data_IF_501437437421
#
_entry.id   IF_501437437421
#
_cell.length_a   1.000
_cell.length_b   1.000
_cell.length_c   1.000
_cell.angle_alpha   90.00
_cell.angle_beta   90.00
_cell.angle_gamma   90.00
#
_symmetry.space_group_name_H-M   'P 1'
#
loop_
_entity.id
_entity.type
_entity.pdbx_description
1 polymer ?
#
# COMPACT_ATOMS: atom_id res chain seq x y z
N UNK A 1 -1.24 7.19 -22.30
CA UNK A 1 -1.41 7.25 -20.95
C UNK A 1 0.04 6.37 -20.64
N UNK A 2 0.48 6.39 -19.28
CA UNK A 2 1.55 5.43 -18.94
C UNK A 2 1.12 4.32 -18.13
N UNK A 3 0.90 3.17 -18.44
CA UNK A 3 0.14 1.92 -17.85
C UNK A 3 0.37 2.01 -16.29
N UNK A 4 1.12 2.85 -15.91
CA UNK A 4 1.29 2.99 -14.12
C UNK A 4 0.32 4.19 -13.71
N UNK A 5 -0.76 5.14 -14.32
CA UNK A 5 -1.31 6.10 -14.29
C UNK A 5 -2.26 5.53 -13.04
N UNK A 6 -2.56 4.33 -13.56
CA UNK A 6 -3.65 3.74 -12.66
C UNK A 6 -3.26 3.70 -11.03
N UNK A 7 -2.29 2.73 -10.93
CA UNK A 7 -2.10 2.27 -10.11
C UNK A 7 -1.19 3.92 -8.57
N UNK A 8 -0.64 4.61 -9.13
CA UNK A 8 -0.63 5.96 -8.93
C UNK A 8 -1.63 7.13 -7.96
N UNK A 9 -1.05 7.05 -6.84
CA UNK A 9 -2.46 7.80 -5.98
C UNK A 9 -2.14 6.88 -4.55
N UNK A 10 -3.43 7.25 -4.01
CA UNK A 10 -3.75 6.93 -2.54
C UNK A 10 -4.50 5.91 -2.79
N UNK A 11 -4.54 4.86 -1.51
CA UNK A 11 -5.06 3.59 -1.34
C UNK A 11 -5.41 3.40 0.15
N UNK A 12 -6.43 3.22 0.48
CA UNK A 12 -6.53 3.05 1.71
C UNK A 12 -6.85 4.66 2.29
N UNK A 13 -7.10 4.74 3.91
CA UNK A 13 -7.31 6.30 4.12
C UNK A 13 -5.77 6.80 5.24
N UNK A 14 -6.17 7.66 4.99
CA UNK A 14 -4.85 8.62 5.60
C UNK A 14 -5.43 9.18 7.51
N UNK A 15 -6.37 9.01 7.82
CA UNK A 15 -7.17 9.22 9.14
C UNK A 15 -6.42 8.38 9.81
N UNK A 16 -6.02 9.00 11.47
CA UNK A 16 -5.26 8.05 12.28
C UNK A 16 -6.08 7.09 12.54
N UNK A 17 -4.96 5.78 12.86
CA UNK A 17 -5.17 5.12 13.15
C UNK A 17 -5.09 3.87 11.84
N UNK A 18 -5.53 4.57 10.77
CA UNK A 18 -5.87 3.82 9.71
C UNK A 18 -4.48 3.12 8.45
N UNK A 19 -5.19 2.00 7.64
CA UNK A 19 -3.79 2.02 6.91
C UNK A 19 -3.90 2.32 5.34
N UNK A 20 -2.60 2.90 5.13
CA UNK A 20 -3.01 3.36 4.00
C UNK A 20 -1.67 3.24 3.29
N UNK A 21 -1.64 3.22 1.49
CA UNK A 21 -0.23 3.81 0.82
C UNK A 21 -0.42 4.54 -0.14
N UNK A 22 0.20 5.10 -0.49
CA UNK A 22 0.77 6.18 -1.73
C UNK A 22 1.38 5.70 -2.82
N UNK A 23 1.33 5.70 -3.97
CA UNK A 23 1.97 5.35 -5.10
C UNK A 23 2.64 6.40 -5.50
N UNK A 24 3.75 6.68 -5.81
CA UNK A 24 4.24 7.65 -6.41
C UNK A 24 4.90 7.47 -7.94
N UNK A 25 4.95 8.40 -9.08
CA UNK A 25 4.85 7.97 -10.50
C UNK A 25 6.73 7.42 -10.80
N UNK A 26 7.51 7.99 -9.62
CA UNK A 26 8.66 7.43 -9.20
C UNK A 26 9.30 6.21 -8.99
N UNK A 27 8.07 5.48 -8.88
CA UNK A 27 8.36 3.96 -8.70
C UNK A 27 8.67 4.05 -6.80
N UNK A 28 8.53 4.72 -6.30
CA UNK A 28 7.61 4.92 -4.44
C UNK A 28 6.90 4.76 -3.82
N UNK A 29 7.30 3.92 -3.04
CA UNK A 29 5.73 3.84 -2.15
C UNK A 29 6.54 4.48 -0.37
N UNK A 30 4.64 5.14 -0.25
CA UNK A 30 4.90 5.39 1.27
C UNK A 30 3.79 4.98 1.95
N UNK A 31 3.58 5.01 2.97
CA UNK A 31 1.96 5.30 4.04
C UNK A 31 2.40 4.45 5.71
N UNK A 32 1.12 4.04 5.85
CA UNK A 32 1.10 4.15 7.61
C UNK A 32 0.29 2.40 7.61
N UNK A 33 0.75 1.40 8.68
CA UNK A 33 0.18 0.14 8.52
C UNK A 33 -0.83 0.43 10.00
N UNK A 34 -1.44 2.16 10.10
CA UNK A 34 -2.03 2.23 11.00
C UNK A 34 -1.23 2.74 12.37
N UNK A 35 -0.16 2.71 12.69
CA UNK A 35 0.86 2.35 13.53
C UNK A 35 2.58 2.58 13.13
N UNK A 36 2.92 2.34 12.40
CA UNK A 36 4.32 2.84 12.02
C UNK A 36 4.16 3.22 10.53
N UNK A 37 4.96 4.23 9.96
CA UNK A 37 5.29 4.47 8.96
C UNK A 37 6.18 3.18 7.43
N UNK A 38 5.55 3.39 6.98
CA UNK A 38 5.83 2.49 5.28
C UNK A 38 6.55 3.20 4.55
N UNK A 39 7.69 2.95 4.12
CA UNK A 39 8.22 3.44 3.03
C UNK A 39 8.94 2.52 2.16
N UNK A 40 9.10 2.69 0.96
CA UNK A 40 9.98 1.22 -0.17
C UNK A 40 9.64 1.89 -1.36
N UNK A 41 9.76 0.61 -2.55
CA UNK A 41 9.63 0.91 -3.75
C UNK A 41 8.55 -0.12 -4.11
N UNK A 42 8.07 0.27 -5.49
CA UNK A 42 7.11 -0.74 -5.94
C UNK A 42 7.39 -0.74 -7.63
N UNK A 43 7.25 -1.79 -7.98
CA UNK A 43 7.11 -1.99 -9.37
C UNK A 43 5.80 -2.68 -9.62
N UNK A 44 5.46 -2.48 -11.39
CA UNK A 44 4.18 -3.25 -11.40
C UNK A 44 4.32 -4.12 -13.06
N UNK A 45 4.24 -5.32 -13.11
CA UNK A 45 4.31 -6.34 -14.11
C UNK A 45 3.34 -7.33 -14.24
N UNK A 46 2.09 -7.51 -15.02
CA UNK A 46 1.54 -7.92 -15.79
C UNK A 46 0.32 -7.57 -14.58
N UNK A 47 0.11 -6.31 -14.34
CA UNK A 47 -0.85 -6.20 -13.39
C UNK A 47 -0.80 -6.46 -12.18
N UNK A 48 0.42 -6.92 -11.45
CA UNK A 48 0.68 -7.59 -10.09
C UNK A 48 2.05 -6.61 -9.81
N UNK A 49 1.82 -5.56 -8.77
CA UNK A 49 2.71 -5.02 -8.54
C UNK A 49 3.46 -5.95 -7.39
N UNK A 50 5.09 -5.30 -7.19
CA UNK A 50 5.58 -6.42 -6.24
C UNK A 50 6.46 -4.40 -5.19
N UNK A 51 6.24 -5.09 -3.91
CA UNK A 51 7.00 -4.29 -3.49
C UNK A 51 8.49 -4.21 -2.94
N UNK A 52 9.43 -3.63 -2.85
CA UNK A 52 10.61 -3.99 -2.63
C UNK A 52 11.15 -3.11 -1.50
N UNK A 53 12.01 -3.49 -0.54
CA UNK A 53 13.07 -2.46 0.33
C UNK A 53 11.90 -1.56 1.25
N UNK A 54 10.70 -2.37 1.85
CA UNK A 54 9.57 -2.36 2.58
C UNK A 54 10.57 -1.97 3.88
N UNK A 55 10.72 -0.77 5.07
CA UNK A 55 11.06 -0.69 5.64
C UNK A 55 9.99 0.08 6.43
N UNK A 56 10.12 -0.29 8.07
CA UNK A 56 9.32 0.39 8.81
C UNK A 56 9.24 0.47 10.08
N UNK A 57 9.06 2.15 10.90
CA UNK A 57 9.24 1.88 12.22
C UNK A 57 8.61 1.10 13.14
N UNK A 58 9.37 1.00 14.16
CA UNK A 58 8.65 -0.13 15.24
C UNK A 58 8.34 1.08 16.68
N UNK A 59 7.47 1.21 16.01
CA UNK A 59 6.07 2.57 17.33
C UNK A 59 5.33 1.21 18.00
N UNK A 60 5.37 1.57 19.12
CA UNK A 60 3.99 0.68 19.62
C UNK A 60 2.68 1.02 19.77
N UNK A 61 1.52 0.59 19.45
CA UNK A 61 0.41 1.03 19.27
C UNK A 61 -0.43 -0.13 20.13
N UNK A 62 -1.24 -0.13 20.75
CA UNK A 62 -2.27 -0.66 21.97
C UNK A 62 -3.11 -0.99 20.42
N UNK A 63 -3.55 -0.12 19.39
CA UNK A 63 -5.03 -0.92 19.07
C UNK A 63 -4.78 -1.31 17.57
N UNK A 64 -3.59 -0.95 16.93
CA UNK A 64 -3.58 -0.68 15.52
C UNK A 64 -3.34 -1.90 14.92
N UNK A 65 -4.46 -2.54 13.90
CA UNK A 65 -3.52 -4.19 12.97
C UNK A 65 -2.63 -3.32 12.07
N UNK A 66 -1.11 -4.00 12.46
CA UNK A 66 -0.25 -3.64 12.20
C UNK A 66 0.15 -4.59 10.02
N UNK A 67 -1.11 -5.30 10.08
CA UNK A 67 -1.03 -6.30 9.05
C UNK A 67 -0.25 -5.45 7.72
N UNK A 68 -0.16 -4.65 7.06
CA UNK A 68 0.22 -3.95 6.61
C UNK A 68 1.70 -3.78 5.64
N UNK A 69 1.94 -4.32 6.99
CA UNK A 69 4.09 -4.41 7.39
C UNK A 69 4.47 -5.55 6.14
N UNK A 70 3.61 -6.51 6.29
CA UNK A 70 3.50 -8.05 5.80
C UNK A 70 3.19 -7.85 4.21
N UNK A 71 3.09 -6.50 3.53
CA UNK A 71 2.52 -6.44 2.12
C UNK A 71 3.98 -6.69 1.09
N UNK A 72 3.88 -7.58 0.52
CA UNK A 72 4.75 -8.18 -0.74
C UNK A 72 4.54 -8.07 -1.87
N UNK A 73 2.58 -8.33 -2.51
CA UNK A 73 2.44 -7.88 -3.26
C UNK A 73 1.49 -7.43 -3.41
N UNK A 74 1.38 -7.09 -4.45
CA UNK A 74 -0.45 -6.56 -4.52
C UNK A 74 -1.18 -6.89 -5.94
N UNK A 75 -2.64 -6.28 -6.20
CA UNK A 75 -3.44 -6.44 -7.58
C UNK A 75 -4.44 -5.68 -7.25
N UNK A 76 -4.91 -5.13 -8.46
CA UNK A 76 -5.81 -4.19 -8.24
C UNK A 76 -7.28 -4.94 -8.91
N UNK A 77 -7.96 -4.59 -8.33
CA UNK A 77 -9.69 -5.94 -8.98
C UNK A 77 -10.75 -4.29 -8.77
N UNK A 78 -10.66 -3.47 -9.81
CA UNK A 78 -11.91 -2.49 -9.34
C UNK A 78 -11.18 -1.38 -9.04
N UNK A 79 -11.65 -0.80 -7.68
CA UNK A 79 -11.15 0.67 -7.07
C UNK A 79 -10.78 -0.12 -5.91
N UNK A 80 -10.28 -1.54 -5.80
CA UNK A 80 -9.95 -1.88 -4.64
C UNK A 80 -8.40 -3.04 -4.35
N UNK A 81 -7.30 -2.64 -4.10
CA UNK A 81 -5.85 -3.47 -3.72
C UNK A 81 -5.95 -3.77 -2.94
N UNK A 82 -5.84 -5.30 -3.57
CA UNK A 82 -5.39 -6.81 -2.58
C UNK A 82 -3.96 -6.58 -2.49
N UNK A 83 -4.12 -7.12 -1.23
CA UNK A 83 -2.55 -6.96 -1.05
C UNK A 83 -2.13 -8.56 -0.07
N UNK A 84 -1.15 -8.95 -0.58
CA UNK A 84 -0.64 -10.10 -0.23
C UNK A 84 0.47 -10.79 0.42
N UNK A 85 0.96 -11.12 1.74
CA UNK A 85 2.17 -11.79 1.82
C UNK A 85 3.35 -12.71 1.11
N UNK A 86 4.62 -13.27 1.75
CA UNK A 86 5.55 -13.60 1.23
C UNK A 86 5.10 -15.04 0.26
N UNK A 87 4.15 -15.54 1.19
CA UNK A 87 3.49 -16.82 0.53
C UNK A 87 2.27 -16.52 -0.43
N UNK A 88 1.79 -15.56 -0.84
CA UNK A 88 1.00 -15.31 -1.74
C UNK A 88 -0.63 -15.12 -0.98
N UNK A 89 -0.38 -15.39 0.46
CA UNK A 89 -1.91 -15.00 0.94
C UNK A 89 -2.39 -13.62 1.02
N UNK A 90 -3.50 -13.44 0.70
CA UNK A 90 -4.27 -12.25 0.88
C UNK A 90 -4.49 -12.02 2.23
N UNK A 91 -3.64 -10.83 2.78
CA UNK A 91 -3.69 -10.35 4.38
C UNK A 91 -4.49 -9.03 4.47
N UNK A 92 -5.03 -8.23 3.23
CA UNK A 92 -5.67 -7.25 3.41
C UNK A 92 -6.62 -6.86 2.13
N UNK A 93 -6.75 -5.63 2.08
CA UNK A 93 -7.53 -4.72 1.35
C UNK A 93 -7.14 -3.04 1.41
N UNK A 94 -7.26 -2.47 0.56
CA UNK A 94 -7.41 -0.76 0.72
C UNK A 94 -7.90 -0.54 -0.82
N UNK A 95 -9.59 0.43 -0.25
CA UNK A 95 -10.03 1.02 -1.64
C UNK A 95 -8.81 2.16 -2.06
N UNK A 96 -9.11 2.47 -3.28
CA UNK A 96 -8.92 3.68 -3.97
C UNK A 96 -9.15 4.97 -3.43
N UNK A 97 -8.20 5.77 -2.82
CA UNK A 97 -8.38 7.11 -2.49
C UNK A 97 -8.45 8.11 -3.31
N UNK A 98 -9.92 8.62 -3.89
CA UNK A 98 -10.33 9.55 -4.82
C UNK A 98 -10.11 11.21 -4.24
N UNK A 99 -10.23 11.27 -2.56
CA UNK A 99 -9.63 12.64 -2.10
C UNK A 99 -8.37 13.27 -1.91
N UNK A 100 -7.71 12.37 -2.65
CA UNK A 100 -6.20 12.88 -2.60
C UNK A 100 -5.94 13.45 -4.12
N UNK A 101 -6.83 13.96 -4.55
CA UNK A 101 -6.62 14.78 -5.67
C UNK A 101 -6.79 15.87 -6.02
N UNK A 102 -7.72 16.24 -4.46
CA UNK A 102 -8.48 17.85 -4.23
C UNK A 102 -7.32 19.19 -4.44
#
# INVERSE_FOLDING_TARGET
>A
MNRNDFYIGAWGSSEPHQPHLVFADAGAVSGSDGCNRLMGQWTVEDGVITFSQMASTMMYCESADTWLRGAVTAYVQGDVLHIADSEGKEIGTLPKDYTADG
#
